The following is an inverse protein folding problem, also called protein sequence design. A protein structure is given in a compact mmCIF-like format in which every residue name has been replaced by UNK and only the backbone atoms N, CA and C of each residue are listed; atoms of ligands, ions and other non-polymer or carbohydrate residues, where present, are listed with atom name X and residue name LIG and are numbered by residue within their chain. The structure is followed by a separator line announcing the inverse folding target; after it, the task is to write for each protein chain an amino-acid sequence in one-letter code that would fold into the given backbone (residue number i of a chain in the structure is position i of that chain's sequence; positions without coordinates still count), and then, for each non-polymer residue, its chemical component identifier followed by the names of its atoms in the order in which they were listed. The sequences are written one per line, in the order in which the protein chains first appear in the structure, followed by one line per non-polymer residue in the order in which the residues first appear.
data_IF_510541953315
#
_entry.id   IF_510541953315
#
_cell.length_a   1.000
_cell.length_b   1.000
_cell.length_c   1.000
_cell.angle_alpha   90.00
_cell.angle_beta   90.00
_cell.angle_gamma   90.00
#
_symmetry.space_group_name_H-M   'P 1'
#
loop_
_entity.id
_entity.type
_entity.pdbx_description
1 polymer ?
#
# COMPACT_ATOMS: atom_id res chain seq x y z
N UNK A 1 -13.56 -19.97 2.04
CA UNK A 1 -14.53 -18.87 2.37
C UNK A 1 -14.14 -17.94 2.42
N UNK A 2 -14.04 -16.77 1.73
CA UNK A 2 -13.30 -15.61 1.52
C UNK A 2 -14.01 -14.54 2.53
N UNK A 3 -13.87 -13.89 3.32
CA UNK A 3 -14.46 -12.92 3.98
C UNK A 3 -13.96 -11.39 3.59
N UNK A 4 -14.94 -10.53 3.35
CA UNK A 4 -15.05 -9.27 2.51
C UNK A 4 -15.29 -8.02 3.95
N UNK A 5 -13.87 -7.59 4.51
CA UNK A 5 -14.13 -6.55 5.68
C UNK A 5 -14.22 -5.34 4.59
N UNK A 6 -15.70 -4.85 4.95
CA UNK A 6 -15.84 -3.30 4.39
C UNK A 6 -16.39 -2.25 5.82
N UNK A 7 -15.98 -2.73 6.75
CA UNK A 7 -16.29 -1.75 7.39
C UNK A 7 -15.03 -0.97 7.93
N UNK A 8 -15.95 0.49 8.13
CA UNK A 8 -14.72 1.72 8.65
C UNK A 8 -14.27 2.06 9.89
N UNK A 9 -14.65 1.95 10.81
CA UNK A 9 -14.36 1.42 12.05
C UNK A 9 -14.70 0.36 12.72
N UNK A 10 -13.44 -0.23 13.26
CA UNK A 10 -13.94 -1.19 14.63
C UNK A 10 -13.45 -0.92 16.20
N UNK A 11 -14.47 -1.71 16.63
CA UNK A 11 -14.91 -1.26 18.38
C UNK A 11 -13.92 -1.45 19.09
N UNK A 12 -12.96 -0.60 19.58
CA UNK A 12 -12.41 -0.74 20.64
C UNK A 12 -12.35 -2.07 21.75
N UNK A 13 -11.48 -2.46 22.27
CA UNK A 13 -11.73 -3.96 23.65
C UNK A 13 -11.64 -3.75 24.81
N UNK A 14 -11.36 -2.41 25.22
CA UNK A 14 -11.68 -1.60 26.78
C UNK A 14 -11.25 0.00 26.21
N UNK A 15 -11.79 0.33 27.37
CA UNK A 15 -11.02 2.26 27.45
C UNK A 15 -9.76 2.11 27.06
N UNK A 16 -8.81 2.79 25.79
CA UNK A 16 -7.70 2.53 25.87
C UNK A 16 -7.32 1.64 25.25
N UNK A 17 -7.68 0.21 24.94
CA UNK A 17 -7.23 -1.10 24.68
C UNK A 17 -7.83 -1.10 23.11
N UNK A 18 -7.10 -0.23 22.03
CA UNK A 18 -7.00 -0.78 20.89
C UNK A 18 -7.29 -2.22 20.56
N UNK A 19 -8.12 -2.40 19.73
CA UNK A 19 -7.65 -3.90 18.89
C UNK A 19 -6.92 -4.18 17.81
N UNK A 20 -6.54 -4.90 17.21
CA UNK A 20 -5.96 -5.23 16.56
C UNK A 20 -6.18 -4.94 15.18
N UNK A 21 -7.31 -4.26 14.76
CA UNK A 21 -8.17 -3.31 13.87
C UNK A 21 -8.82 -2.69 14.29
N UNK A 22 -8.64 -1.16 14.36
CA UNK A 22 -9.28 -0.26 15.32
C UNK A 22 -10.15 0.86 13.66
N UNK A 23 -9.45 1.01 12.69
CA UNK A 23 -9.52 1.64 11.64
C UNK A 23 -9.08 1.38 9.93
N UNK A 24 -10.32 1.61 9.50
CA UNK A 24 -9.89 1.52 7.72
C UNK A 24 -8.31 2.57 7.60
N UNK A 25 -8.57 3.45 7.90
CA UNK A 25 -7.81 5.09 7.64
C UNK A 25 -6.37 5.24 7.67
N UNK A 26 -5.99 4.88 9.11
CA UNK A 26 -4.55 4.48 9.43
C UNK A 26 -4.23 2.79 8.87
N UNK A 27 -4.61 2.03 8.12
CA UNK A 27 -3.80 1.34 6.91
C UNK A 27 -3.12 -0.06 7.45
N UNK A 28 -3.40 -0.06 9.04
CA UNK A 28 -2.43 -1.10 9.55
C UNK A 28 -3.04 -2.54 9.22
N UNK A 29 -4.84 -2.16 9.12
CA UNK A 29 -5.01 -3.60 9.79
C UNK A 29 -6.71 -3.60 9.11
N UNK A 30 -6.47 -4.28 7.73
CA UNK A 30 -8.00 -4.58 7.65
C UNK A 30 -7.19 -6.33 6.87
N UNK A 31 -7.79 -7.06 7.29
CA UNK A 31 -7.91 -9.01 7.22
C UNK A 31 -8.34 -8.86 5.73
N UNK A 32 -8.86 -8.52 4.93
CA UNK A 32 -8.88 -8.45 3.57
C UNK A 32 -7.54 -8.28 2.65
N UNK A 33 -7.13 -6.95 3.09
CA UNK A 33 -5.61 -6.15 2.23
C UNK A 33 -4.88 -6.69 2.52
N UNK A 34 -4.79 -7.04 3.94
CA UNK A 34 -3.59 -8.17 4.18
C UNK A 34 -3.48 -9.49 3.63
N UNK A 35 -4.76 -10.26 3.54
CA UNK A 35 -4.41 -11.30 2.56
C UNK A 35 -4.20 -11.55 1.07
N UNK A 36 -4.46 -10.30 0.39
CA UNK A 36 -3.77 -9.72 -1.02
C UNK A 36 -2.50 -9.44 -0.83
N UNK A 37 -1.96 -8.66 0.13
CA UNK A 37 -0.99 -8.47 0.16
C UNK A 37 0.45 -9.62 0.56
N UNK A 38 0.12 -10.34 1.22
CA UNK A 38 0.45 -11.99 1.52
C UNK A 38 0.24 -12.47 0.12
N UNK A 39 -0.98 -12.68 -0.15
CA UNK A 39 -0.21 -13.52 -1.71
C UNK A 39 0.37 -13.00 -2.44
N UNK A 40 0.65 -11.34 -2.28
CA UNK A 40 1.54 -10.95 -3.73
C UNK A 40 3.50 -10.79 -2.78
N UNK A 41 3.48 -10.89 -1.77
CA UNK A 41 4.56 -11.14 -1.09
C UNK A 41 4.88 -12.67 -1.41
N UNK A 42 4.58 -13.46 -1.41
CA UNK A 42 4.51 -15.05 -1.41
C UNK A 42 4.65 -15.18 -3.12
N UNK A 43 4.16 -14.57 -4.38
CA UNK A 43 4.46 -14.72 -5.76
C UNK A 43 5.49 -14.00 -5.66
N UNK A 44 5.80 -12.84 -5.62
CA UNK A 44 6.92 -12.01 -5.77
C UNK A 44 8.40 -12.54 -4.92
N UNK A 45 8.09 -13.57 -4.15
CA UNK A 45 8.73 -14.25 -3.32
C UNK A 45 9.79 -13.21 -2.32
N UNK A 46 9.03 -12.28 -2.33
CA UNK A 46 9.43 -11.22 -1.26
C UNK A 46 8.93 -11.12 0.48
N UNK A 47 10.16 -10.83 1.10
CA UNK A 47 9.98 -11.28 2.60
C UNK A 47 10.05 -9.86 3.69
N UNK A 48 9.72 -8.43 2.86
CA UNK A 48 10.10 -7.20 3.77
C UNK A 48 8.57 -6.40 4.12
N UNK A 49 8.07 -6.21 2.97
CA UNK A 49 6.89 -5.36 3.07
C UNK A 49 5.82 -5.38 1.53
N UNK A 50 4.60 -5.66 1.92
CA UNK A 50 3.72 -5.30 0.39
C UNK A 50 2.65 -4.21 0.87
N UNK A 51 2.39 -3.24 0.06
CA UNK A 51 1.45 -2.03 0.36
C UNK A 51 0.42 -2.20 -0.82
N UNK A 52 -1.10 -2.12 -0.68
CA UNK A 52 -1.75 -2.06 -1.36
C UNK A 52 -2.12 -0.50 -1.50
N UNK A 53 -2.46 -0.32 -3.54
CA UNK A 53 -2.62 1.20 -3.32
C UNK A 53 -3.29 1.21 -4.17
N UNK A 54 -4.72 2.29 -4.43
CA UNK A 54 -5.72 2.69 -5.42
C UNK A 54 -5.30 2.41 -6.48
N UNK A 55 -4.22 2.67 -7.17
CA UNK A 55 -3.65 2.95 -8.28
C UNK A 55 -2.11 3.24 -8.59
N UNK A 56 -1.83 2.85 -9.87
CA UNK A 56 -0.68 2.37 -10.07
C UNK A 56 0.22 3.50 -10.00
N UNK A 57 -0.18 4.65 -10.23
CA UNK A 57 0.48 5.97 -10.49
C UNK A 57 0.92 6.88 -8.93
N UNK A 58 -0.34 6.35 -8.08
CA UNK A 58 0.20 6.66 -6.93
C UNK A 58 1.12 5.65 -6.00
N UNK A 59 1.00 4.06 -6.46
CA UNK A 59 2.37 3.33 -6.21
C UNK A 59 3.60 3.92 -6.84
N UNK A 60 3.81 4.09 -8.00
CA UNK A 60 4.98 5.06 -8.30
C UNK A 60 5.29 6.38 -7.84
N UNK A 61 4.60 7.62 -7.20
CA UNK A 61 4.15 8.26 -6.35
C UNK A 61 4.96 8.32 -5.12
N UNK A 62 4.64 7.46 -4.46
CA UNK A 62 4.59 6.77 -3.13
C UNK A 62 6.12 6.65 -3.33
N UNK A 63 6.81 5.18 -3.86
CA UNK A 63 7.79 5.05 -4.16
C UNK A 63 9.09 6.40 -4.36
N UNK A 64 8.58 7.31 -4.90
CA UNK A 64 9.56 8.53 -5.33
C UNK A 64 9.33 9.26 -4.01
N UNK A 65 8.45 9.52 -3.13
CA UNK A 65 8.23 10.63 -2.15
C UNK A 65 9.25 9.92 -0.69
N UNK A 66 9.25 8.43 -0.63
CA UNK A 66 9.10 7.50 0.50
C UNK A 66 11.48 7.98 -0.09
N UNK A 67 11.90 7.13 -0.91
CA UNK A 67 12.98 6.96 -1.56
C UNK A 67 13.67 8.32 -1.76
N UNK A 68 13.35 9.33 -2.49
CA UNK A 68 14.19 10.58 -3.16
C UNK A 68 13.79 11.60 -2.33
N UNK A 69 15.38 12.36 -2.19
CA UNK A 69 15.34 13.70 -2.31
C UNK A 69 15.96 14.55 -3.15
N UNK A 70 15.31 15.96 -2.93
CA UNK A 70 15.60 17.28 -3.98
C UNK A 70 17.27 16.85 -4.48
N UNK A 71 17.57 16.96 -5.65
CA UNK A 71 18.75 16.27 -6.12
C UNK A 71 19.17 15.24 -6.57
N UNK A 72 18.21 14.21 -6.15
CA UNK A 72 18.67 12.63 -6.38
C UNK A 72 17.99 12.59 -7.95
N UNK A 73 18.64 11.89 -8.88
CA UNK A 73 18.80 11.29 -10.09
C UNK A 73 17.96 9.86 -10.30
N UNK A 74 16.57 10.25 -10.95
CA UNK A 74 15.98 8.94 -11.18
C UNK A 74 16.17 8.49 -12.75
N UNK A 75 16.49 7.81 -13.12
CA UNK A 75 16.96 6.64 -14.83
C UNK A 75 15.44 5.82 -14.87
N UNK A 76 14.74 6.22 -15.98
CA UNK A 76 13.54 5.78 -16.12
C UNK A 76 14.15 5.01 -17.71
N UNK A 77 12.74 3.68 -18.34
CA UNK A 77 13.13 3.42 -19.24
C UNK A 77 12.29 4.82 -20.55
N UNK A 78 12.99 4.90 -21.76
CA UNK A 78 12.32 5.38 -22.90
C UNK A 78 10.66 4.76 -23.36
N UNK A 79 10.47 3.75 -22.96
CA UNK A 79 9.35 2.52 -22.67
C UNK A 79 8.15 2.86 -21.53
N UNK A 80 8.90 3.33 -20.69
CA UNK A 80 8.15 3.81 -19.77
C UNK A 80 5.93 4.13 -19.77
N UNK A 81 5.28 3.52 -19.26
CA UNK A 81 3.96 4.19 -19.41
C UNK A 81 3.55 5.20 -19.39
N UNK A 82 3.08 5.93 -20.10
CA UNK A 82 3.01 7.35 -20.85
C UNK A 82 2.41 8.30 -19.83
N UNK A 83 1.55 7.79 -18.71
CA UNK A 83 1.01 8.72 -17.56
C UNK A 83 2.58 9.00 -16.40
N UNK A 84 3.21 7.98 -16.32
CA UNK A 84 4.46 8.12 -15.46
C UNK A 84 5.94 9.01 -15.44
N UNK A 85 6.21 9.76 -17.23
CA UNK A 85 6.74 10.29 -17.95
C UNK A 85 6.78 11.48 -18.86
N UNK A 86 5.21 11.49 -18.54
CA UNK A 86 4.71 12.50 -19.57
C UNK A 86 4.27 14.16 -18.81
N UNK A 87 5.47 14.69 -18.42
CA UNK A 87 5.54 16.51 -18.37
C UNK A 87 5.76 16.69 -19.69
N UNK A 88 4.85 17.02 -20.25
CA UNK A 88 4.98 18.29 -21.45
C UNK A 88 4.90 19.57 -20.40
#
# INVERSE_FOLDING_TARGET
MFFLYLTSIYNFKNFNYLKNYDYLRLRKNNSTENTVQDVILLLENSFLVCVLISSDIFAIYLIIIILLKPRDLIIYSNNCCSGSGSYR
#
